data_IF_052082672682
#
_entry.id   IF_052082672682
#
_cell.length_a   1.000
_cell.length_b   1.000
_cell.length_c   1.000
_cell.angle_alpha   90.00
_cell.angle_beta   90.00
_cell.angle_gamma   90.00
#
_symmetry.space_group_name_H-M   'P 1'
#
loop_
_entity.id
_entity.type
_entity.pdbx_description
1 polymer ?
#
# COMPACT_ATOMS: atom_id res chain seq x y z
N UNK A 1 -1.22 -31.85 14.77
CA UNK A 1 -2.00 -31.36 13.16
C UNK A 1 -1.18 -29.95 13.12
N UNK A 2 -0.17 -29.61 12.56
CA UNK A 2 0.22 -28.53 12.49
C UNK A 2 -0.75 -27.22 11.73
N UNK A 3 -1.57 -26.29 12.57
CA UNK A 3 -2.43 -25.28 11.34
C UNK A 3 -1.41 -24.22 11.00
N UNK A 4 -1.84 -24.75 9.82
CA UNK A 4 -1.51 -24.43 8.17
C UNK A 4 -2.28 -22.71 8.60
N UNK A 5 -0.88 -21.92 8.91
CA UNK A 5 -1.12 -20.51 9.10
C UNK A 5 -1.58 -19.98 7.60
N UNK A 6 -2.24 -19.25 7.49
CA UNK A 6 -2.73 -18.24 5.92
C UNK A 6 -1.84 -17.18 6.05
N UNK A 7 -1.72 -16.86 6.70
CA UNK A 7 -0.87 -15.37 7.01
C UNK A 7 -0.02 -15.36 8.05
N UNK A 8 1.27 -14.35 8.26
CA UNK A 8 2.00 -14.23 9.61
C UNK A 8 1.67 -12.88 10.07
N UNK A 9 1.15 -11.95 9.44
CA UNK A 9 0.23 -10.65 9.82
C UNK A 9 -0.09 -10.13 8.95
N UNK A 10 -1.55 -9.66 9.46
CA UNK A 10 -2.91 -8.79 8.26
C UNK A 10 -2.09 -7.03 8.74
N UNK A 11 -2.46 -6.47 7.57
CA UNK A 11 -2.28 -5.08 7.96
C UNK A 11 -4.04 -4.67 7.15
N UNK A 12 -4.25 -3.79 7.91
CA UNK A 12 -5.28 -2.86 7.53
C UNK A 12 -4.99 -1.46 6.84
N UNK A 13 -4.24 -0.95 5.51
CA UNK A 13 -3.91 0.45 5.64
C UNK A 13 -5.43 1.14 5.40
N UNK A 14 -4.94 2.42 5.36
CA UNK A 14 -5.89 3.51 4.70
C UNK A 14 -7.30 3.53 5.97
N UNK A 15 -7.04 3.44 7.18
CA UNK A 15 -8.01 3.43 8.19
C UNK A 15 -7.55 5.34 8.81
N UNK A 16 -8.98 5.85 9.08
CA UNK A 16 -8.27 6.80 9.89
C UNK A 16 -7.94 6.77 11.09
N UNK A 17 -7.41 7.99 11.88
CA UNK A 17 -6.98 8.04 13.21
C UNK A 17 -7.85 7.27 14.74
N UNK A 18 -9.24 7.38 14.08
CA UNK A 18 -9.70 7.24 15.08
C UNK A 18 -10.93 5.52 14.27
N UNK A 19 -10.86 4.75 13.73
CA UNK A 19 -11.70 4.05 13.13
C UNK A 19 -12.90 3.91 14.16
N UNK A 20 -13.92 3.60 13.48
CA UNK A 20 -15.71 3.56 13.61
C UNK A 20 -15.77 2.46 13.25
N UNK A 21 -16.16 1.62 14.42
CA UNK A 21 -17.04 0.14 14.20
C UNK A 21 -18.12 0.65 13.27
N UNK A 22 -18.67 -0.30 12.16
CA UNK A 22 -19.83 -0.02 11.29
C UNK A 22 -20.77 -1.07 12.33
N UNK A 23 -21.93 -0.63 12.78
CA UNK A 23 -23.03 -1.02 13.50
C UNK A 23 -23.62 -1.35 12.44
N UNK A 24 -24.19 -2.68 13.05
CA UNK A 24 -24.91 -3.07 12.03
C UNK A 24 -26.46 -2.67 11.63
N UNK A 25 -26.47 -1.61 12.04
CA UNK A 25 -27.86 -0.93 11.03
C UNK A 25 -28.42 0.07 9.81
N UNK A 26 -27.35 -1.12 8.96
CA UNK A 26 -27.02 -0.10 7.73
C UNK A 26 -27.52 -0.92 6.53
N UNK A 27 -28.55 -1.80 6.62
CA UNK A 27 -29.11 -2.49 5.97
C UNK A 27 -30.47 -1.85 5.59
N UNK A 28 -30.77 -0.61 5.87
CA UNK A 28 -31.91 -0.21 5.71
C UNK A 28 -31.69 1.51 4.99
N UNK A 29 -31.17 2.18 4.66
CA UNK A 29 -30.31 3.24 3.81
C UNK A 29 -29.30 3.64 3.01
N UNK A 30 -29.49 2.22 1.61
CA UNK A 30 -29.16 2.38 0.50
C UNK A 30 -28.60 4.02 -0.18
N UNK A 31 -28.35 4.86 0.61
CA UNK A 31 -27.86 5.95 -0.41
C UNK A 31 -27.33 6.80 0.65
N UNK A 32 -26.58 6.41 1.66
CA UNK A 32 -26.14 7.64 2.25
C UNK A 32 -25.41 7.04 3.79
N UNK A 33 -24.05 6.07 2.79
CA UNK A 33 -22.65 5.72 3.13
C UNK A 33 -22.35 7.26 3.36
N UNK A 34 -21.88 8.13 4.15
CA UNK A 34 -21.46 8.93 4.54
C UNK A 34 -19.92 8.41 4.60
N UNK A 35 -19.76 9.03 3.86
CA UNK A 35 -18.16 9.78 3.39
C UNK A 35 -17.32 9.98 4.85
N UNK A 36 -16.90 8.69 5.03
CA UNK A 36 -15.67 8.85 6.00
C UNK A 36 -14.65 8.98 4.93
N UNK A 37 -13.58 10.12 5.20
CA UNK A 37 -12.93 10.73 4.13
C UNK A 37 -12.22 9.18 3.58
N UNK A 38 -12.51 8.50 2.36
CA UNK A 38 -12.11 7.69 2.01
C UNK A 38 -10.64 8.01 1.42
N UNK A 39 -9.64 7.54 1.49
CA UNK A 39 -8.15 7.72 0.81
C UNK A 39 -8.76 7.59 -0.20
N UNK A 40 -7.74 8.05 -1.59
CA UNK A 40 -8.08 7.54 -3.32
C UNK A 40 -7.62 6.22 -2.51
N UNK A 41 -8.20 5.22 -3.36
CA UNK A 41 -7.62 4.10 -3.57
C UNK A 41 -6.25 3.71 -4.40
N UNK A 42 -5.27 2.95 -4.16
CA UNK A 42 -4.23 2.71 -5.08
C UNK A 42 -4.73 1.94 -5.74
N UNK A 43 -4.38 2.69 -7.32
CA UNK A 43 -4.45 2.72 -8.29
C UNK A 43 -3.05 2.47 -9.45
N UNK A 44 -2.32 2.22 -8.80
CA UNK A 44 -0.63 1.98 -9.28
C UNK A 44 0.55 2.16 -8.23
N UNK A 45 1.42 0.54 -8.79
CA UNK A 45 2.55 1.18 -7.50
C UNK A 45 3.85 0.51 -8.66
N UNK A 46 4.52 1.35 -8.40
CA UNK A 46 5.66 0.84 -9.54
C UNK A 46 7.19 0.78 -8.22
N UNK A 47 8.20 0.55 -8.89
CA UNK A 47 10.11 0.57 -8.42
C UNK A 47 10.91 1.36 -9.18
N UNK A 48 11.52 2.23 -8.24
CA UNK A 48 12.34 3.08 -9.24
C UNK A 48 13.66 3.28 -8.59
N UNK A 49 14.41 3.40 -9.54
CA UNK A 49 15.98 3.25 -8.72
C UNK A 49 16.47 5.10 -8.87
N UNK A 50 17.02 5.21 -8.03
CA UNK A 50 17.61 6.93 -7.83
C UNK A 50 19.10 7.61 -8.31
N UNK A 51 19.47 6.77 -8.44
CA UNK A 51 20.86 6.96 -8.50
C UNK A 51 21.02 6.01 -9.99
N UNK A 52 20.38 5.34 -10.71
CA UNK A 52 20.36 5.07 -12.11
C UNK A 52 19.16 6.22 -13.06
N UNK A 53 19.32 7.58 -12.07
CA UNK A 53 18.69 8.21 -12.90
C UNK A 53 16.64 8.25 -13.58
N UNK A 54 16.34 6.94 -12.70
CA UNK A 54 15.09 7.29 -13.39
C UNK A 54 14.06 8.12 -12.19
N UNK A 55 13.32 8.29 -12.53
CA UNK A 55 12.00 9.29 -12.38
C UNK A 55 10.60 8.71 -12.01
N UNK A 56 10.16 9.02 -11.09
CA UNK A 56 8.74 8.96 -10.61
C UNK A 56 7.92 9.88 -11.20
N UNK A 57 7.12 9.68 -12.15
CA UNK A 57 5.90 9.71 -12.72
C UNK A 57 5.22 10.89 -12.02
N UNK A 58 4.75 12.16 -12.39
CA UNK A 58 3.43 13.32 -12.07
C UNK A 58 2.72 12.64 -11.38
N UNK A 59 2.24 12.91 -10.02
CA UNK A 59 1.14 12.58 -9.20
C UNK A 59 1.47 11.55 -8.28
N UNK A 60 2.13 10.94 -8.27
CA UNK A 60 3.07 9.56 -7.57
C UNK A 60 3.36 10.07 -6.64
N UNK A 61 3.83 9.28 -5.48
CA UNK A 61 3.63 9.31 -4.01
C UNK A 61 5.08 7.99 -3.70
N UNK A 62 6.33 8.63 -2.87
CA UNK A 62 7.54 7.76 -3.30
C UNK A 62 6.81 7.03 -1.89
N UNK A 63 7.31 6.09 -1.78
CA UNK A 63 6.69 5.26 0.08
C UNK A 63 8.77 5.20 0.09
N UNK A 64 9.15 6.30 0.57
CA UNK A 64 10.41 6.63 0.90
C UNK A 64 10.89 6.05 2.38
N UNK A 65 10.19 5.85 3.18
CA UNK A 65 10.61 5.10 4.97
C UNK A 65 9.13 4.12 5.05
N UNK A 66 9.96 3.28 6.15
CA UNK A 66 8.76 2.85 6.92
C UNK A 66 8.11 3.18 8.13
N UNK A 67 7.05 2.80 8.45
CA UNK A 67 6.14 3.32 9.52
C UNK A 67 6.50 3.76 10.59
N UNK A 68 8.51 2.90 11.00
CA UNK A 68 8.73 3.52 11.93
C UNK A 68 10.13 4.60 11.83
N UNK A 69 9.81 4.78 10.66
CA UNK A 69 10.91 5.92 10.07
C UNK A 69 12.20 5.39 9.37
N UNK A 70 12.35 4.00 9.30
CA UNK A 70 13.56 3.64 8.91
C UNK A 70 13.47 3.66 7.30
N UNK A 71 14.51 4.04 6.51
CA UNK A 71 14.39 4.17 5.08
C UNK A 71 13.98 2.36 4.52
N UNK A 72 12.88 2.93 3.55
CA UNK A 72 12.03 2.01 2.86
C UNK A 72 12.80 1.25 1.83
N UNK A 73 14.23 1.22 1.97
CA UNK A 73 15.09 0.12 0.55
C UNK A 73 14.86 -0.72 0.69
N UNK A 74 14.30 -1.17 -0.66
CA UNK A 74 13.98 -2.92 -1.29
C UNK A 74 15.73 -3.45 -1.07
N UNK A 75 16.68 -2.90 -1.30
CA UNK A 75 18.07 -3.91 -0.94
C UNK A 75 18.61 -3.45 0.37
N UNK A 76 18.25 -2.87 0.78
CA UNK A 76 18.56 -3.44 2.22
C UNK A 76 19.28 -4.23 2.76
N UNK A 77 20.77 -4.04 3.16
CA UNK A 77 21.49 -5.02 3.52
C UNK A 77 22.16 -5.48 2.04
N UNK A 78 22.22 -5.83 1.32
CA UNK A 78 22.64 -5.65 0.04
C UNK A 78 24.23 -4.65 -0.20
N UNK A 79 25.31 -5.79 -0.39
CA UNK A 79 26.51 -4.68 -0.51
C UNK A 79 26.99 -4.00 -2.15
N UNK A 80 25.94 -4.38 -3.34
CA UNK A 80 26.81 -4.16 -4.51
C UNK A 80 25.27 -3.32 -5.13
N UNK A 81 24.01 -3.62 -4.83
CA UNK A 81 22.92 -3.36 -5.33
C UNK A 81 23.12 -1.39 -4.63
N UNK A 82 22.13 -0.33 -5.84
CA UNK A 82 22.17 0.71 -5.42
C UNK A 82 20.46 0.20 -4.87
N UNK A 83 20.27 1.57 -4.04
CA UNK A 83 18.66 2.32 -3.26
C UNK A 83 17.98 1.55 -4.60
N UNK A 84 16.40 1.12 -3.84
CA UNK A 84 15.27 1.83 -4.89
C UNK A 84 14.16 1.05 -3.98
N UNK A 85 13.23 2.27 -4.16
CA UNK A 85 12.34 2.19 -3.43
C UNK A 85 10.55 2.22 -3.91
N UNK A 86 9.56 1.50 -3.67
CA UNK A 86 8.31 1.41 -4.26
C UNK A 86 8.42 3.24 -4.11
N UNK A 87 7.02 3.68 -5.56
CA UNK A 87 6.46 4.74 -5.62
C UNK A 87 4.78 4.08 -6.09
N UNK A 88 3.97 4.70 -5.56
CA UNK A 88 2.15 4.19 -5.86
C UNK A 88 1.36 5.79 -6.08
N UNK A 89 0.51 5.81 -6.65
CA UNK A 89 -0.38 6.89 -7.06
C UNK A 89 -1.36 6.81 -6.67
N UNK A 90 -2.57 6.69 -5.90
CA UNK A 90 -3.71 6.95 -5.93
C UNK A 90 -4.78 7.77 -6.80
N UNK A 91 -6.10 7.59 -6.78
CA UNK A 91 -6.82 8.03 -7.83
C UNK A 91 -8.26 7.26 -8.08
N UNK A 92 -9.10 7.84 -8.74
CA UNK A 92 -10.24 7.25 -9.31
C UNK A 92 -10.64 6.69 -10.38
N UNK A 93 -9.47 7.56 -11.35
CA UNK A 93 -10.00 7.29 -12.75
C UNK A 93 -9.63 5.97 -13.40
N UNK A 94 -8.80 4.69 -12.32
CA UNK A 94 -8.59 3.45 -12.83
C UNK A 94 -9.11 2.74 -12.06
N UNK A 95 -9.36 1.20 -12.00
CA UNK A 95 -9.84 0.27 -10.71
C UNK A 95 -8.89 0.00 -10.08
N UNK A 96 -9.22 -0.04 -8.39
CA UNK A 96 -7.98 -0.23 -6.97
C UNK A 96 -7.48 -1.00 -7.45
N UNK A 97 -6.23 -1.36 -7.00
CA UNK A 97 -5.48 -2.39 -6.98
C UNK A 97 -5.81 -3.42 -5.73
N UNK A 98 -6.29 -4.30 -5.52
CA UNK A 98 -6.88 -5.69 -4.60
C UNK A 98 -5.78 -6.68 -3.90
N UNK A 99 -4.75 -6.81 -4.51
CA UNK A 99 -3.97 -7.60 -4.03
C UNK A 99 -2.40 -7.61 -4.12
N UNK A 100 -1.43 -7.64 -3.74
CA UNK A 100 0.21 -7.59 -4.36
C UNK A 100 0.64 -9.05 -3.49
N UNK A 101 1.41 -8.89 -4.48
CA UNK A 101 2.17 -10.88 -4.10
C UNK A 101 3.50 -10.51 -4.53
N UNK A 102 4.81 -10.79 -3.71
CA UNK A 102 6.32 -11.12 -3.74
C UNK A 102 5.94 -12.93 -4.58
N UNK A 103 7.12 -12.61 -5.59
CA UNK A 103 7.80 -13.82 -6.23
C UNK A 103 8.92 -14.07 -6.15
N UNK A 104 9.21 -15.11 -5.79
CA UNK A 104 10.54 -15.46 -5.94
C UNK A 104 11.05 -16.15 -7.00
N UNK A 105 12.37 -16.02 -7.45
CA UNK A 105 12.71 -16.58 -8.56
C UNK A 105 13.61 -17.90 -7.92
N UNK A 106 13.67 -18.85 -8.37
CA UNK A 106 13.98 -20.16 -8.22
C UNK A 106 14.62 -20.47 -9.45
#
# INVERSE_FOLDING_TARGET
>A
MEEKRIADYFVVAGMPEHPQLLQENIFNDSGRLRAATTIEPITDIGVYFPLLGEEVPEGYEILSHTPTGLQANLNHGSVRTTDCYIYFRRGKDRPPLVDIVCLSKF
#
